data_IF_999916609884
#
_entry.id   IF_999916609884
#
_cell.length_a   1.000
_cell.length_b   1.000
_cell.length_c   1.000
_cell.angle_alpha   90.00
_cell.angle_beta   90.00
_cell.angle_gamma   90.00
#
_symmetry.space_group_name_H-M   'P 1'
#
loop_
_entity.id
_entity.type
_entity.pdbx_description
1 polymer ?
#
# COMPACT_ATOMS: atom_id res chain seq x y z
N UNK A 1 -13.89 -6.29 26.80
CA UNK A 1 -13.22 -5.24 25.89
C UNK A 1 -12.79 -5.74 24.86
N UNK A 2 -12.90 -5.76 23.36
CA UNK A 2 -12.11 -5.91 21.92
C UNK A 2 -10.89 -4.70 22.18
N UNK A 3 -10.01 -4.86 22.07
CA UNK A 3 -8.61 -4.41 21.98
C UNK A 3 -8.56 -4.09 20.77
N UNK A 4 -8.83 -3.07 20.33
CA UNK A 4 -8.29 -2.75 18.22
C UNK A 4 -7.22 -2.60 18.39
N UNK A 5 -6.32 -3.28 17.64
CA UNK A 5 -4.58 -3.00 17.33
C UNK A 5 -4.58 -1.83 16.67
N UNK A 6 -3.67 -1.43 16.63
CA UNK A 6 -2.82 -0.42 16.03
C UNK A 6 -2.62 -0.76 14.34
N UNK A 7 -2.67 -0.18 13.44
CA UNK A 7 -2.59 -1.00 12.29
C UNK A 7 -1.40 0.60 11.53
N UNK A 8 -0.12 -0.18 11.22
CA UNK A 8 1.13 0.65 10.49
C UNK A 8 0.96 0.00 9.07
N UNK A 9 0.65 0.99 8.39
CA UNK A 9 0.80 0.70 6.60
C UNK A 9 2.09 1.15 6.36
N UNK A 10 2.90 0.13 6.17
CA UNK A 10 4.23 0.20 5.26
C UNK A 10 4.44 0.10 4.10
N UNK A 11 4.55 0.92 2.74
CA UNK A 11 4.52 0.87 1.19
C UNK A 11 6.20 1.44 0.55
N UNK A 12 6.93 0.37 0.32
CA UNK A 12 8.07 1.01 -0.27
C UNK A 12 7.88 1.09 -2.11
N UNK A 13 8.61 2.44 -2.38
CA UNK A 13 8.42 2.42 -3.52
C UNK A 13 9.19 2.02 -4.27
N UNK A 14 8.35 1.37 -5.77
CA UNK A 14 9.62 0.83 -6.80
C UNK A 14 10.79 0.32 -5.95
N UNK A 15 9.80 -0.65 -5.84
CA UNK A 15 10.64 -2.04 -4.82
C UNK A 15 10.09 -3.43 -5.92
N UNK A 16 11.20 -3.98 -6.37
CA UNK A 16 10.66 -5.42 -7.18
C UNK A 16 11.27 -6.39 -6.23
N UNK A 17 10.24 -7.54 -6.00
CA UNK A 17 10.30 -8.44 -4.95
C UNK A 17 11.77 -9.11 -5.23
N UNK A 18 12.16 -9.68 -5.91
CA UNK A 18 13.46 -9.75 -6.42
C UNK A 18 14.36 -9.55 -6.01
N UNK A 19 15.25 -8.53 -5.97
CA UNK A 19 16.23 -7.49 -5.05
C UNK A 19 15.68 -6.87 -3.78
N UNK A 20 14.75 -8.16 -2.69
CA UNK A 20 14.59 -7.89 -1.32
C UNK A 20 15.41 -8.98 -1.08
N UNK A 21 15.90 -8.67 0.61
CA UNK A 21 16.21 -9.64 1.46
C UNK A 21 15.34 -11.07 1.43
N UNK A 22 14.23 -10.77 1.31
CA UNK A 22 12.47 -12.04 0.99
C UNK A 22 12.73 -12.57 0.09
N UNK A 23 13.44 -12.47 -1.27
CA UNK A 23 13.91 -12.71 -2.44
C UNK A 23 15.18 -13.46 -2.88
N UNK A 24 15.06 -13.91 -3.82
CA UNK A 24 17.09 -14.59 -3.91
C UNK A 24 17.81 -13.47 -4.27
N UNK A 25 17.78 -12.63 -3.83
CA UNK A 25 18.76 -11.15 -4.27
C UNK A 25 19.64 -11.51 -3.35
N UNK A 26 21.06 -11.08 -3.93
CA UNK A 26 22.55 -11.43 -3.72
C UNK A 26 22.75 -10.35 -2.16
N UNK A 27 22.33 -9.23 -2.50
CA UNK A 27 22.60 -8.46 -1.23
C UNK A 27 21.40 -8.29 -0.24
N UNK A 28 21.86 -8.36 0.72
CA UNK A 28 20.67 -7.88 2.13
C UNK A 28 20.57 -6.17 2.43
N UNK A 29 19.08 -6.34 1.24
CA UNK A 29 18.67 -4.72 0.97
C UNK A 29 17.56 -4.77 1.67
N UNK A 30 16.69 -5.64 2.70
CA UNK A 30 15.47 -5.74 3.58
C UNK A 30 15.57 -6.42 4.47
N UNK A 31 16.54 -6.55 5.14
CA UNK A 31 16.89 -7.97 6.65
C UNK A 31 15.47 -7.62 7.79
N UNK A 32 15.27 -6.32 7.70
CA UNK A 32 14.08 -6.35 9.19
C UNK A 32 12.76 -6.52 8.16
N UNK A 33 12.83 -6.38 7.06
CA UNK A 33 11.30 -6.85 6.62
C UNK A 33 11.37 -8.23 6.45
N UNK A 34 12.20 -9.23 6.22
CA UNK A 34 12.97 -10.11 6.50
C UNK A 34 12.63 -11.49 7.64
N UNK A 35 13.46 -10.65 8.83
CA UNK A 35 13.19 -11.26 10.42
C UNK A 35 11.59 -10.67 10.67
N UNK A 36 11.03 -9.50 10.18
CA UNK A 36 9.30 -9.37 10.22
C UNK A 36 8.64 -10.70 9.60
N UNK A 37 8.79 -11.28 8.33
CA UNK A 37 8.06 -12.27 8.02
C UNK A 37 8.68 -14.20 8.54
N UNK A 38 9.59 -14.13 9.04
CA UNK A 38 10.23 -15.06 9.87
C UNK A 38 9.13 -15.39 11.37
N UNK A 39 8.74 -14.32 11.66
CA UNK A 39 8.19 -14.20 13.16
C UNK A 39 7.02 -15.25 12.72
N UNK A 40 6.75 -16.33 14.00
CA UNK A 40 5.13 -17.05 14.05
C UNK A 40 4.30 -16.30 14.00
N UNK A 41 4.14 -15.37 14.00
CA UNK A 41 2.73 -14.46 14.01
C UNK A 41 2.79 -13.61 12.64
N UNK A 42 3.58 -14.06 11.75
CA UNK A 42 3.52 -13.11 10.08
C UNK A 42 3.05 -14.06 9.39
N UNK A 43 2.32 -13.34 7.97
CA UNK A 43 2.07 -14.24 7.40
C UNK A 43 3.19 -13.79 5.72
N UNK A 44 3.62 -14.30 4.46
CA UNK A 44 4.03 -13.71 3.59
C UNK A 44 2.89 -13.86 2.84
N UNK A 45 3.08 -13.27 0.86
CA UNK A 45 2.02 -13.60 0.02
C UNK A 45 3.27 -13.84 -0.93
N UNK A 46 3.71 -14.69 -1.62
CA UNK A 46 4.58 -14.82 -2.84
C UNK A 46 3.49 -14.44 -4.37
N UNK A 47 2.39 -14.57 -4.00
CA UNK A 47 1.41 -14.33 -5.25
C UNK A 47 1.05 -12.91 -4.66
N UNK A 48 1.30 -11.60 -4.67
CA UNK A 48 1.22 -10.46 -4.37
C UNK A 48 1.31 -9.48 -5.83
N UNK A 49 0.38 -9.36 -6.60
CA UNK A 49 0.85 -8.29 -7.92
C UNK A 49 0.17 -7.31 -7.69
N UNK A 50 1.32 -5.88 -8.16
CA UNK A 50 0.46 -4.75 -8.04
C UNK A 50 -0.42 -4.60 -9.59
N UNK A 51 -1.46 -4.03 -8.98
CA UNK A 51 -2.84 -3.25 -9.98
C UNK A 51 -2.13 -2.74 -11.22
N UNK A 52 -0.76 -2.07 -10.82
CA UNK A 52 -0.41 -1.18 -12.48
C UNK A 52 1.24 -0.92 -11.93
N UNK A 53 2.04 -0.65 -13.04
CA UNK A 53 3.40 -0.71 -12.74
C UNK A 53 3.71 0.70 -12.70
N UNK A 54 2.51 1.69 -12.32
CA UNK A 54 3.21 2.78 -12.15
C UNK A 54 2.68 3.62 -11.07
N UNK A 55 2.86 4.48 -9.93
CA UNK A 55 2.49 4.60 -8.95
C UNK A 55 1.24 5.62 -8.77
N UNK A 56 0.79 6.50 -10.08
CA UNK A 56 -0.14 7.23 -10.14
C UNK A 56 -1.16 6.38 -10.39
N UNK A 57 -1.26 4.81 -11.04
CA UNK A 57 -2.21 4.09 -10.80
C UNK A 57 -2.49 3.17 -9.87
N UNK A 58 -1.37 2.58 -9.41
CA UNK A 58 -1.28 1.54 -8.43
C UNK A 58 -1.37 1.94 -6.86
N UNK A 59 -0.84 3.40 -6.54
CA UNK A 59 -1.18 3.96 -5.41
C UNK A 59 -2.76 4.30 -4.98
N UNK A 60 -3.30 4.66 -5.68
CA UNK A 60 -4.78 4.92 -5.58
C UNK A 60 -5.52 3.52 -5.57
N UNK A 61 -5.33 2.39 -5.94
CA UNK A 61 -5.93 1.25 -6.36
C UNK A 61 -5.58 0.19 -5.07
N UNK A 62 -4.07 0.28 -4.45
CA UNK A 62 -3.97 0.52 -3.18
C UNK A 62 -4.67 0.68 -2.12
N UNK A 63 -4.97 1.79 -1.84
CA UNK A 63 -5.80 3.34 -0.95
C UNK A 63 -7.06 2.28 -0.93
N UNK A 64 -7.70 2.64 -2.53
CA UNK A 64 -9.10 2.05 -2.84
C UNK A 64 -9.72 0.66 -1.79
N UNK A 65 -8.99 -0.25 -2.48
CA UNK A 65 -9.39 -1.38 -3.21
C UNK A 65 -9.79 -1.63 -4.46
N UNK A 66 -9.84 -0.99 -5.02
CA UNK A 66 -10.38 -0.69 -6.60
C UNK A 66 -9.10 -1.14 -7.83
N UNK A 67 -9.76 -1.43 -8.64
CA UNK A 67 -8.89 -1.34 -10.21
C UNK A 67 -8.66 -0.08 -10.64
N UNK A 68 -7.38 0.25 -11.42
CA UNK A 68 -7.09 1.70 -12.22
C UNK A 68 -8.55 1.86 -12.95
N UNK A 69 -9.15 0.97 -13.86
CA UNK A 69 -10.46 1.17 -14.71
C UNK A 69 -11.50 1.92 -13.53
N UNK A 70 -11.01 1.36 -12.01
CA UNK A 70 -12.72 2.24 -11.45
C UNK A 70 -12.33 3.31 -11.22
N UNK A 71 -11.32 3.65 -10.53
CA UNK A 71 -10.48 5.28 -10.37
C UNK A 71 -10.68 6.46 -11.22
N UNK A 72 -10.28 5.85 -12.37
CA UNK A 72 -9.09 6.63 -14.02
C UNK A 72 -8.20 7.37 -13.63
N UNK A 73 -7.40 7.41 -12.46
CA UNK A 73 -6.59 8.46 -12.21
C UNK A 73 -5.17 8.32 -13.01
N UNK A 74 -5.41 7.19 -14.14
CA UNK A 74 -4.21 7.25 -14.95
C UNK A 74 -4.65 7.38 -16.77
N UNK A 75 -6.37 7.80 -16.75
CA UNK A 75 -6.61 8.79 -17.72
C UNK A 75 -5.69 10.28 -17.97
N UNK A 76 -5.58 10.37 -19.09
CA UNK A 76 -5.43 11.99 -18.46
C UNK A 76 -6.14 13.06 -18.53
N UNK A 77 -5.67 14.24 -17.96
CA UNK A 77 -7.13 15.08 -17.26
C UNK A 77 -7.62 14.52 -16.36
N UNK A 78 -8.09 14.01 -16.23
CA UNK A 78 -8.09 13.86 -14.52
C UNK A 78 -7.46 12.97 -13.45
N UNK A 79 -6.26 14.10 -13.09
CA UNK A 79 -6.20 13.70 -11.94
C UNK A 79 -6.40 13.36 -10.67
N UNK A 80 -7.40 14.08 -10.14
CA UNK A 80 -7.96 14.03 -8.99
C UNK A 80 -8.81 12.46 -8.93
N UNK A 81 -8.78 11.97 -7.48
CA UNK A 81 -9.64 11.19 -7.03
C UNK A 81 -10.57 11.12 -7.03
N UNK A 82 -12.11 9.91 -7.06
CA UNK A 82 -12.82 10.33 -7.21
C UNK A 82 -13.62 10.43 -5.50
N UNK A 83 -14.34 11.33 -5.50
CA UNK A 83 -14.83 11.31 -3.92
C UNK A 83 -16.33 10.56 -3.35
N UNK A 84 -16.71 9.31 -4.00
CA UNK A 84 -17.62 8.29 -4.48
C UNK A 84 -16.76 7.41 -3.64
N UNK A 85 -15.23 7.38 -3.84
CA UNK A 85 -14.80 5.87 -3.84
C UNK A 85 -13.92 6.26 -2.24
N UNK A 86 -14.01 4.89 -1.35
CA UNK A 86 -13.51 5.31 0.12
C UNK A 86 -12.17 4.81 -0.42
N UNK A 87 -11.14 5.94 0.71
CA UNK A 87 -10.54 5.16 0.92
C UNK A 87 -10.52 4.16 2.40
N UNK A 88 -9.23 3.63 2.73
CA UNK A 88 -9.00 2.55 4.19
C UNK A 88 -8.26 3.58 5.10
N UNK A 89 -8.31 4.59 4.97
CA UNK A 89 -7.99 5.94 5.58
C UNK A 89 -9.84 6.32 6.42
N UNK A 90 -10.55 6.14 5.34
CA UNK A 90 -11.74 6.62 5.59
C UNK A 90 -12.41 5.70 6.20
N UNK A 91 -12.12 4.25 5.51
CA UNK A 91 -12.98 3.40 6.75
C UNK A 91 -13.02 3.05 7.24
N UNK A 92 -11.17 3.00 8.07
CA UNK A 92 -10.74 2.80 9.31
C UNK A 92 -11.40 4.16 10.25
N UNK A 93 -11.43 5.18 9.81
CA UNK A 93 -11.55 6.84 10.54
C UNK A 93 -13.28 5.78 11.29
N UNK A 94 -14.32 5.90 10.07
CA UNK A 94 -15.72 5.32 10.16
C UNK A 94 -16.01 4.54 11.46
N UNK A 95 -14.89 3.82 11.66
CA UNK A 95 -15.03 2.77 13.15
C UNK A 95 -14.61 3.25 13.90
N UNK A 96 -13.65 4.30 13.92
CA UNK A 96 -13.13 4.80 14.91
C UNK A 96 -11.89 4.83 15.13
N UNK A 97 -10.97 4.82 14.11
CA UNK A 97 -9.57 5.03 14.26
C UNK A 97 -9.11 6.27 14.02
N UNK A 98 -8.05 6.89 14.33
CA UNK A 98 -7.25 7.70 13.89
C UNK A 98 -5.82 7.34 13.26
N UNK A 99 -6.33 8.20 11.92
CA UNK A 99 -5.49 8.23 10.60
C UNK A 99 -4.80 8.88 10.26
N UNK A 100 -3.23 8.58 10.00
CA UNK A 100 -2.33 9.50 9.81
C UNK A 100 -1.33 8.86 8.61
N UNK A 101 -1.42 9.95 7.45
CA UNK A 101 -0.78 9.50 6.43
C UNK A 101 0.94 10.01 6.54
N UNK A 102 1.84 9.99 6.19
CA UNK A 102 3.14 10.51 5.67
C UNK A 102 3.18 9.87 4.91
N UNK A 103 3.97 10.55 3.49
CA UNK A 103 4.31 10.60 2.36
C UNK A 103 4.83 11.19 1.37
N UNK A 104 6.47 10.89 0.73
CA UNK A 104 7.48 11.66 0.12
C UNK A 104 6.27 11.29 -1.57
N UNK A 105 5.53 10.24 -1.87
CA UNK A 105 4.80 10.38 -3.14
C UNK A 105 4.08 10.92 -2.87
N UNK A 106 3.77 12.07 -4.47
CA UNK A 106 2.84 12.69 -4.55
C UNK A 106 1.16 12.11 -4.53
N UNK A 107 1.46 11.03 -5.27
CA UNK A 107 -0.36 10.38 -5.43
C UNK A 107 -0.86 9.81 -4.35
N UNK A 108 -0.02 9.44 -3.50
CA UNK A 108 -0.67 8.91 -1.94
C UNK A 108 -0.83 10.33 -1.24
N UNK A 109 0.05 11.75 -1.48
CA UNK A 109 -0.16 12.60 -0.58
C UNK A 109 -1.32 13.42 -1.24
N UNK A 110 -1.94 13.18 -2.59
CA UNK A 110 -3.29 13.78 -3.21
C UNK A 110 -4.10 13.24 -2.50
N UNK A 111 -4.82 12.07 -1.81
CA UNK A 111 -5.39 11.57 -1.57
C UNK A 111 -5.92 11.52 0.02
#
# INVERSE_FOLDING_TARGET
MQTRPNIIWLTLDSVRYDHTSLGEYDRNTTTNIQELSERSDAVSFSMCFSHARSSHASVPSILSGTFPSRHRTYFGNQNQFPEELPLISELLGSVGYQTHGLSNNAYASSL
#
